data_IF_038469910450
#
_entry.id   IF_038469910450
#
_cell.length_a   1.000
_cell.length_b   1.000
_cell.length_c   1.000
_cell.angle_alpha   90.00
_cell.angle_beta   90.00
_cell.angle_gamma   90.00
#
_symmetry.space_group_name_H-M   'P 1'
#
loop_
_entity.id
_entity.type
_entity.pdbx_description
1 polymer ?
#
# COMPACT_ATOMS: atom_id res chain seq x y z
N UNK A 1 -60.12 43.59 -25.15
CA UNK A 1 -59.17 42.21 -25.54
C UNK A 1 -57.56 42.38 -24.80
N UNK A 2 -58.64 41.24 -23.65
CA UNK A 2 -57.34 41.09 -22.71
C UNK A 2 -56.30 39.77 -23.02
N UNK A 3 -55.02 39.60 -23.31
CA UNK A 3 -54.07 38.96 -23.40
C UNK A 3 -54.13 37.97 -22.00
N UNK A 4 -54.22 36.89 -21.47
CA UNK A 4 -54.15 36.07 -20.92
C UNK A 4 -52.25 35.26 -21.27
N UNK A 5 -51.64 35.52 -20.47
CA UNK A 5 -50.35 34.69 -20.48
C UNK A 5 -49.88 33.92 -19.06
N UNK A 6 -49.95 32.67 -19.95
CA UNK A 6 -49.79 31.77 -19.22
C UNK A 6 -48.16 31.41 -18.84
N UNK A 7 -48.07 31.59 -17.39
CA UNK A 7 -46.81 31.30 -17.24
C UNK A 7 -46.59 29.27 -16.68
N UNK A 8 -45.70 29.20 -17.41
CA UNK A 8 -45.34 27.85 -17.61
C UNK A 8 -44.12 27.59 -16.86
N UNK A 9 -44.12 27.12 -15.14
CA UNK A 9 -43.08 27.21 -14.51
C UNK A 9 -42.78 25.87 -14.57
N UNK A 10 -41.44 25.70 -15.31
CA UNK A 10 -40.20 24.52 -15.34
C UNK A 10 -39.91 23.93 -14.33
N UNK A 11 -40.22 22.75 -13.67
CA UNK A 11 -39.82 22.43 -12.46
C UNK A 11 -38.39 22.02 -13.46
N UNK A 12 -37.15 22.11 -12.68
CA UNK A 12 -36.06 21.66 -13.14
C UNK A 12 -35.17 20.63 -11.96
N UNK A 13 -35.84 19.39 -11.82
CA UNK A 13 -35.41 18.34 -11.00
C UNK A 13 -34.11 18.32 -11.07
N UNK A 14 -33.10 19.24 -10.10
CA UNK A 14 -31.55 18.57 -9.67
C UNK A 14 -31.71 17.02 -8.80
N UNK A 15 -30.38 16.30 -10.20
CA UNK A 15 -30.36 15.24 -9.35
C UNK A 15 -28.88 15.78 -9.05
N UNK A 16 -29.32 16.30 -7.13
CA UNK A 16 -27.74 15.75 -6.47
C UNK A 16 -27.45 14.65 -6.57
N UNK A 17 -26.14 13.85 -7.44
CA UNK A 17 -25.49 13.47 -7.56
C UNK A 17 -24.62 13.28 -6.22
N UNK A 18 -25.13 12.36 -5.50
CA UNK A 18 -24.30 12.33 -3.81
C UNK A 18 -22.91 11.71 -4.60
N UNK A 19 -21.50 12.35 -3.96
CA UNK A 19 -20.62 12.03 -4.13
C UNK A 19 -20.29 9.97 -3.42
N UNK A 20 -20.24 9.25 -4.32
CA UNK A 20 -19.63 8.20 -3.66
C UNK A 20 -18.14 8.08 -3.14
N UNK A 21 -18.23 7.98 -2.01
CA UNK A 21 -17.40 8.27 -0.96
C UNK A 21 -16.55 6.60 -1.26
N UNK A 22 -15.33 6.39 -1.78
CA UNK A 22 -14.82 5.29 -2.41
C UNK A 22 -14.09 5.24 -0.99
N UNK A 23 -14.24 4.45 0.13
CA UNK A 23 -13.23 3.91 1.09
C UNK A 23 -11.84 3.37 0.42
N UNK A 24 -10.91 3.78 0.81
CA UNK A 24 -9.53 3.85 0.61
C UNK A 24 -9.57 2.45 1.26
N UNK A 25 -8.24 1.80 0.75
CA UNK A 25 -7.98 0.63 1.70
C UNK A 25 -6.88 0.72 2.74
N UNK A 26 -7.26 0.48 3.85
CA UNK A 26 -6.58 0.58 5.37
C UNK A 26 -5.81 -0.58 5.49
N UNK A 27 -4.38 -0.37 4.56
CA UNK A 27 -3.66 -1.34 4.98
C UNK A 27 -3.27 -2.53 6.13
N UNK A 28 -3.66 -3.68 5.70
CA UNK A 28 -3.46 -4.76 7.21
C UNK A 28 -1.81 -4.86 7.04
N UNK A 29 -1.65 -4.32 8.10
CA UNK A 29 -0.09 -4.18 9.46
C UNK A 29 0.18 -5.59 9.10
N UNK A 30 -0.42 -6.49 9.79
CA UNK A 30 -0.33 -7.74 10.56
C UNK A 30 0.02 -8.60 9.18
N UNK A 31 -0.56 -8.95 7.87
CA UNK A 31 0.05 -9.00 6.47
C UNK A 31 0.80 -8.32 6.33
N UNK A 32 1.16 -7.34 6.28
CA UNK A 32 2.78 -6.33 5.52
C UNK A 32 3.52 -6.96 6.78
N UNK A 33 3.25 -7.39 7.98
CA UNK A 33 4.70 -7.75 8.86
C UNK A 33 4.80 -9.09 8.15
N UNK A 34 3.85 -9.90 7.88
CA UNK A 34 4.34 -11.25 7.74
C UNK A 34 4.91 -11.45 6.04
N UNK A 35 4.71 -10.42 5.54
CA UNK A 35 5.32 -10.26 3.57
C UNK A 35 6.68 -9.41 3.85
N UNK A 36 6.89 -8.61 4.83
CA UNK A 36 8.32 -8.11 5.59
C UNK A 36 9.24 -8.71 5.60
N UNK A 37 8.46 -9.72 6.80
CA UNK A 37 9.66 -11.13 7.43
C UNK A 37 10.10 -12.08 6.31
N UNK A 38 9.16 -12.52 5.80
CA UNK A 38 9.29 -13.67 4.93
C UNK A 38 9.66 -13.16 3.83
N UNK A 39 9.53 -12.45 2.71
CA UNK A 39 9.71 -12.03 1.69
C UNK A 39 10.72 -11.06 1.62
N UNK A 40 11.01 -10.16 2.20
CA UNK A 40 11.78 -9.21 2.32
C UNK A 40 13.21 -9.22 2.72
N UNK A 41 12.83 -9.83 4.35
CA UNK A 41 14.30 -9.85 4.96
C UNK A 41 15.23 -10.90 5.02
N UNK A 42 14.52 -12.06 4.18
CA UNK A 42 15.61 -13.61 3.90
C UNK A 42 16.27 -12.60 2.34
N UNK A 43 15.99 -12.14 1.69
CA UNK A 43 16.50 -11.27 0.04
C UNK A 43 17.82 -10.17 0.83
N UNK A 44 17.43 -9.27 1.83
CA UNK A 44 18.28 -8.06 2.43
C UNK A 44 19.14 -9.18 3.43
N UNK A 45 19.16 -10.28 4.48
CA UNK A 45 20.02 -11.02 4.80
C UNK A 45 21.13 -11.89 3.59
N UNK A 46 20.80 -12.37 2.87
CA UNK A 46 21.39 -13.19 2.25
C UNK A 46 22.15 -11.64 0.77
N UNK A 47 21.68 -11.09 0.46
CA UNK A 47 22.17 -10.48 -0.90
C UNK A 47 22.34 -8.54 -0.64
N UNK A 48 22.23 -8.18 0.61
CA UNK A 48 22.14 -7.01 0.42
C UNK A 48 22.80 -5.93 2.19
N UNK A 49 23.33 -7.24 2.31
CA UNK A 49 24.15 -6.61 4.13
C UNK A 49 23.08 -6.55 5.24
N UNK A 50 22.65 -7.35 4.99
CA UNK A 50 21.68 -7.44 6.53
C UNK A 50 20.37 -7.08 6.61
N UNK A 51 19.36 -7.86 7.32
CA UNK A 51 18.63 -7.21 7.50
C UNK A 51 17.97 -5.78 8.30
N UNK A 52 16.80 -5.13 7.31
CA UNK A 52 16.57 -3.58 7.95
C UNK A 52 15.32 -4.07 8.24
N UNK A 53 15.73 -3.10 9.59
CA UNK A 53 14.27 -3.22 10.76
C UNK A 53 13.51 -1.98 10.66
N UNK A 54 12.75 -1.70 11.00
CA UNK A 54 11.26 -0.88 10.38
C UNK A 54 11.70 0.67 11.28
N UNK A 55 11.95 0.05 12.56
CA UNK A 55 12.45 0.69 13.60
C UNK A 55 13.89 1.62 13.43
N UNK A 56 14.58 2.03 12.18
CA UNK A 56 15.98 1.66 11.85
C UNK A 56 15.31 3.35 11.07
N UNK A 57 14.18 3.95 10.80
CA UNK A 57 13.74 5.10 10.36
C UNK A 57 12.48 5.60 11.01
N UNK A 58 11.96 6.72 10.48
CA UNK A 58 10.98 7.38 11.53
C UNK A 58 9.77 7.59 10.52
N UNK A 59 8.63 7.67 11.06
CA UNK A 59 7.13 7.57 10.13
C UNK A 59 7.79 8.30 8.42
N UNK A 60 8.34 9.86 8.63
CA UNK A 60 8.35 10.49 7.73
C UNK A 60 9.54 9.98 6.59
N UNK A 61 10.66 9.29 7.17
CA UNK A 61 11.21 8.82 6.26
C UNK A 61 11.13 7.59 5.90
N UNK A 62 10.13 6.72 6.31
CA UNK A 62 9.75 5.41 5.61
C UNK A 62 8.35 6.16 4.77
N UNK A 63 7.90 7.34 4.94
CA UNK A 63 6.62 8.16 3.89
C UNK A 63 7.41 8.26 2.58
N UNK A 64 8.17 9.00 2.89
CA UNK A 64 9.12 9.67 1.94
C UNK A 64 9.68 8.27 0.97
N UNK A 65 10.19 7.33 1.52
CA UNK A 65 10.90 6.17 1.15
C UNK A 65 9.72 5.12 -0.26
N UNK A 66 9.02 5.07 0.32
CA UNK A 66 7.66 4.60 -0.16
C UNK A 66 6.85 5.27 -0.95
N UNK A 67 6.94 6.42 -1.08
CA UNK A 67 6.35 7.82 -1.54
C UNK A 67 7.25 7.88 -3.08
N UNK A 68 8.72 7.68 -3.14
CA UNK A 68 9.71 7.80 -3.98
C UNK A 68 10.13 6.69 -4.76
N UNK A 69 9.57 5.33 -4.63
CA UNK A 69 9.09 3.93 -5.19
C UNK A 69 10.54 3.17 -5.91
N UNK A 70 11.59 3.82 -5.14
CA UNK A 70 12.71 2.81 -5.67
C UNK A 70 13.19 2.44 -4.37
N UNK A 71 14.07 0.77 -4.69
CA UNK A 71 14.50 0.43 -3.71
C UNK A 71 16.15 0.54 -3.74
N UNK A 72 16.20 1.11 -2.58
CA UNK A 72 17.93 2.17 -2.80
C UNK A 72 18.71 1.50 -3.25
N UNK A 73 18.96 0.18 -2.84
CA UNK A 73 20.42 -0.61 -3.85
C UNK A 73 19.56 -1.80 -4.89
N UNK A 74 18.17 -1.86 -5.14
CA UNK A 74 17.58 -2.67 -5.81
C UNK A 74 17.53 -1.68 -7.35
N UNK A 75 17.55 -3.47 -8.88
CA UNK A 75 17.18 -2.60 -9.86
C UNK A 75 15.91 -1.65 -10.03
N UNK A 76 14.71 -2.40 -9.93
CA UNK A 76 13.29 -1.78 -9.51
C UNK A 76 12.70 -1.33 -8.34
N UNK A 77 11.83 -0.49 -8.87
CA UNK A 77 10.72 0.19 -7.75
C UNK A 77 10.21 -1.03 -6.67
N UNK A 78 9.79 -0.58 -5.53
CA UNK A 78 8.90 -1.02 -4.41
C UNK A 78 7.66 -1.88 -4.73
N UNK A 79 6.77 -1.36 -5.66
CA UNK A 79 6.22 -1.57 -6.71
C UNK A 79 6.43 -2.97 -7.23
N UNK A 80 7.48 -2.67 -7.85
CA UNK A 80 7.87 -4.31 -8.03
C UNK A 80 8.03 -5.22 -7.40
N UNK A 81 8.77 -5.33 -6.30
CA UNK A 81 8.41 -5.88 -5.31
C UNK A 81 7.74 -6.75 -4.68
N UNK A 82 6.96 -5.88 -4.75
CA UNK A 82 5.30 -6.16 -3.87
C UNK A 82 4.60 -6.90 -5.00
N UNK A 83 4.92 -6.62 -6.39
CA UNK A 83 3.64 -7.54 -7.63
C UNK A 83 3.76 -8.98 -8.02
N UNK A 84 2.96 -9.43 -8.51
CA UNK A 84 2.46 -9.88 -8.43
C UNK A 84 3.67 -10.98 -9.72
N UNK A 85 4.08 -10.57 -10.32
CA UNK A 85 5.35 -11.40 -11.37
C UNK A 85 6.65 -11.58 -10.38
N UNK A 86 6.48 -10.74 -9.95
CA UNK A 86 8.12 -10.89 -8.59
C UNK A 86 7.79 -11.94 -7.57
N UNK A 87 6.72 -12.33 -7.06
CA UNK A 87 6.05 -13.00 -6.45
C UNK A 87 6.03 -14.22 -7.05
N UNK A 88 5.50 -14.59 -8.23
CA UNK A 88 5.60 -15.75 -9.44
C UNK A 88 7.06 -16.26 -9.60
N UNK A 89 7.67 -15.05 -9.93
CA UNK A 89 9.29 -15.61 -9.90
C UNK A 89 9.92 -16.42 -8.67
N UNK A 90 9.94 -15.71 -7.49
CA UNK A 90 10.54 -16.97 -6.30
C UNK A 90 10.04 -17.70 -5.47
N UNK A 91 8.55 -18.00 -5.98
CA UNK A 91 7.57 -18.69 -4.97
C UNK A 91 8.47 -19.58 -5.17
N UNK A 92 9.15 -20.71 -6.22
CA UNK A 92 10.32 -21.88 -5.57
C UNK A 92 11.04 -21.37 -4.70
N UNK A 93 11.44 -21.09 -4.92
CA UNK A 93 12.79 -20.95 -3.70
C UNK A 93 12.21 -20.58 -2.18
N UNK A 94 11.23 -18.95 -2.53
CA UNK A 94 10.58 -18.82 -1.23
C UNK A 94 9.29 -19.35 -0.82
N UNK A 95 8.76 -19.97 -0.20
CA UNK A 95 7.14 -20.90 -0.25
C UNK A 95 6.31 -19.82 0.39
N UNK A 96 6.78 -18.67 1.21
CA UNK A 96 6.19 -17.71 1.84
C UNK A 96 5.44 -17.12 0.55
N UNK A 97 5.82 -16.49 -0.67
CA UNK A 97 5.61 -15.75 -1.64
C UNK A 97 3.99 -16.20 -2.47
N UNK A 98 4.14 -17.69 -2.17
CA UNK A 98 2.85 -18.54 -2.81
C UNK A 98 1.69 -17.91 -1.88
N UNK A 99 1.94 -17.90 -0.46
CA UNK A 99 0.30 -17.16 0.26
C UNK A 99 0.16 -16.12 -0.16
N UNK A 100 0.56 -15.52 -0.97
CA UNK A 100 0.12 -14.05 -1.16
C UNK A 100 -0.05 -13.60 -2.66
N UNK A 101 -0.16 -15.01 -3.09
CA UNK A 101 -0.25 -14.75 -4.88
C UNK A 101 -1.88 -13.94 -5.46
N UNK A 102 -2.91 -14.55 -4.37
CA UNK A 102 -4.36 -14.02 -4.37
C UNK A 102 -4.55 -12.38 -3.90
N UNK A 103 -3.15 -11.74 -3.16
CA UNK A 103 -3.42 -10.83 -2.85
C UNK A 103 -3.09 -9.74 -3.52
N UNK A 104 -3.99 -8.60 -4.32
CA UNK A 104 -3.81 -7.45 -5.07
C UNK A 104 -2.22 -6.94 -5.20
N UNK A 105 -1.78 -6.01 -5.63
CA UNK A 105 -0.12 -5.98 -5.48
C UNK A 105 -0.54 -4.22 -4.78
N UNK A 106 -1.88 -3.24 -4.94
CA UNK A 106 -1.86 -2.20 -4.53
C UNK A 106 -1.88 -2.29 -2.92
N UNK A 107 -3.02 -3.78 -2.79
CA UNK A 107 -3.68 -3.74 -1.24
C UNK A 107 -2.29 -4.04 -0.51
N UNK A 108 -1.24 -5.04 -0.85
CA UNK A 108 0.13 -5.50 -0.53
C UNK A 108 0.99 -4.61 -0.10
N UNK A 109 1.41 -3.58 -1.28
CA UNK A 109 1.71 -2.13 -1.01
C UNK A 109 1.23 -1.25 -0.15
N UNK A 110 -0.05 -1.44 0.37
CA UNK A 110 -0.17 -0.71 1.55
C UNK A 110 -0.71 -1.25 2.82
N UNK A 111 -0.06 -2.75 3.05
CA UNK A 111 0.01 -3.06 3.80
C UNK A 111 1.30 -3.29 4.71
N UNK A 112 2.01 -3.06 3.56
CA UNK A 112 3.17 -3.17 3.71
C UNK A 112 4.21 -1.62 4.57
N UNK A 113 3.20 -0.62 3.62
CA UNK A 113 2.88 0.55 4.54
C UNK A 113 2.57 0.86 5.67
N UNK A 114 1.61 0.49 6.31
CA UNK A 114 0.81 0.15 7.02
C UNK A 114 1.89 -0.61 8.26
N UNK A 115 2.33 -1.56 7.80
CA UNK A 115 3.50 -2.35 8.56
C UNK A 115 4.54 -1.54 9.41
N UNK A 116 5.56 -0.69 8.22
CA UNK A 116 6.68 0.00 8.73
C UNK A 116 6.42 1.19 8.84
N UNK A 117 5.42 1.91 8.73
CA UNK A 117 4.84 3.23 9.37
C UNK A 117 4.59 2.88 11.69
N UNK A 118 3.59 1.61 11.29
CA UNK A 118 3.53 1.00 12.49
C UNK A 118 4.94 0.80 13.57
N UNK A 119 5.68 0.20 12.94
CA UNK A 119 6.83 -0.37 13.27
C UNK A 119 7.94 0.98 13.09
N UNK A 120 7.99 1.80 12.92
CA UNK A 120 8.82 3.13 12.88
C UNK A 120 9.70 3.17 14.12
N UNK A 121 10.55 3.79 14.12
CA UNK A 121 11.84 4.73 15.23
C UNK A 121 10.87 5.31 16.31
N UNK A 122 9.38 6.06 15.37
CA UNK A 122 8.23 7.31 16.15
C UNK A 122 7.10 6.57 15.86
N UNK A 123 7.26 5.33 15.75
CA UNK A 123 5.98 4.34 15.52
C UNK A 123 5.01 3.89 17.07
N UNK A 124 3.76 3.43 16.67
CA UNK A 124 3.23 2.81 17.85
C UNK A 124 3.75 1.77 18.43
N UNK A 125 4.42 0.86 17.66
CA UNK A 125 5.23 -0.28 18.02
C UNK A 125 6.29 -0.68 17.40
N UNK A 126 7.17 0.24 17.73
CA UNK A 126 8.60 0.10 17.08
C UNK A 126 9.25 -1.52 17.40
N UNK A 127 10.17 -1.93 16.13
CA UNK A 127 10.06 -3.49 15.79
C UNK A 127 11.30 -3.31 14.97
N UNK A 128 12.07 -4.01 15.83
CA UNK A 128 13.50 -4.47 14.93
C UNK A 128 13.03 -5.73 14.05
N UNK A 129 14.17 -6.17 13.29
CA UNK A 129 13.91 -7.40 12.62
C UNK A 129 14.55 -8.36 13.91
N UNK A 130 13.45 -9.23 14.32
CA UNK A 130 13.85 -10.52 14.87
C UNK A 130 12.76 -11.48 14.27
#
# INVERSE_FOLDING_TARGET
>A
MTRKFLLSAGLVAGLIGLPLIASAYEGDWKRGHVYYRMVCTPCHVDNAGGAIGPNLRTRQEWGAYLQADKHAKGKDSLAYYVSKPFRDGIKASNKAAEKFQAVPDKELLEDLRAFVLRSAKDGDAPTGCR
#
